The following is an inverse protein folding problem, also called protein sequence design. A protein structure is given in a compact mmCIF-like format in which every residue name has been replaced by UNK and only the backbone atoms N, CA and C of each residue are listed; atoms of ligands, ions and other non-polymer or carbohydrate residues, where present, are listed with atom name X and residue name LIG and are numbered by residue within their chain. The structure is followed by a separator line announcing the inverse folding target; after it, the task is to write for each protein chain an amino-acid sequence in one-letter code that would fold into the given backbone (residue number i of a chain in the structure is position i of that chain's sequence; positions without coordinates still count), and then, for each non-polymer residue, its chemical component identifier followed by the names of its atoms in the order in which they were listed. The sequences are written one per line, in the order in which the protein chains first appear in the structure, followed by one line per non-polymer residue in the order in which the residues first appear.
data_IF_954569058630
#
_entry.id   IF_954569058630
#
_cell.length_a   1.000
_cell.length_b   1.000
_cell.length_c   1.000
_cell.angle_alpha   90.00
_cell.angle_beta   90.00
_cell.angle_gamma   90.00
#
_symmetry.space_group_name_H-M   'P 1'
#
loop_
_entity.id
_entity.type
_entity.pdbx_description
1 polymer ?
#
# COMPACT_ATOMS: atom_id res chain seq x y z
N UNK A 1 0.35 -23.72 -16.24
CA UNK A 1 1.23 -23.42 -15.63
C UNK A 1 1.94 -22.31 -15.70
N UNK A 2 2.05 -21.46 -17.06
CA UNK A 2 3.00 -20.13 -17.15
C UNK A 2 2.28 -19.14 -16.27
N UNK A 3 0.69 -19.12 -16.36
CA UNK A 3 -0.36 -18.18 -15.59
C UNK A 3 -0.43 -18.22 -14.49
N UNK A 4 -0.48 -19.82 -14.18
CA UNK A 4 -0.58 -19.52 -12.30
C UNK A 4 0.97 -19.22 -11.84
N UNK A 5 2.29 -19.24 -12.59
CA UNK A 5 2.79 -18.88 -11.81
C UNK A 5 3.25 -17.99 -12.22
N UNK A 6 2.96 -16.56 -13.00
CA UNK A 6 2.68 -15.04 -13.22
C UNK A 6 2.16 -14.90 -12.75
N UNK A 7 1.17 -15.44 -11.98
CA UNK A 7 0.10 -14.55 -11.27
C UNK A 7 0.91 -14.40 -9.45
N UNK A 8 1.23 -15.83 -9.39
CA UNK A 8 1.88 -16.16 -7.84
C UNK A 8 2.65 -14.57 -7.65
N UNK A 9 3.98 -15.04 -8.81
CA UNK A 9 4.99 -13.68 -8.97
C UNK A 9 4.24 -12.54 -8.80
N UNK A 10 3.24 -12.43 -9.34
CA UNK A 10 2.81 -10.90 -9.07
C UNK A 10 2.24 -10.81 -7.70
N UNK A 11 1.30 -11.80 -7.02
CA UNK A 11 1.14 -11.36 -5.51
C UNK A 11 2.01 -11.49 -4.44
N UNK A 12 3.59 -12.18 -5.18
CA UNK A 12 4.68 -12.09 -4.12
C UNK A 12 4.87 -10.47 -4.09
N UNK A 13 4.91 -9.79 -5.01
CA UNK A 13 5.60 -8.71 -5.38
C UNK A 13 4.33 -7.96 -4.75
N UNK A 14 3.09 -7.93 -4.77
CA UNK A 14 1.83 -7.45 -4.36
C UNK A 14 1.99 -7.46 -2.71
N UNK A 15 2.27 -8.29 -2.15
CA UNK A 15 2.87 -8.69 -1.04
C UNK A 15 3.74 -7.70 -0.07
N UNK A 16 5.25 -7.72 -1.14
CA UNK A 16 6.25 -6.67 -0.79
C UNK A 16 5.73 -5.36 -0.50
N UNK A 17 5.26 -4.86 -1.75
CA UNK A 17 4.70 -3.36 -1.75
C UNK A 17 3.84 -3.45 -0.37
N UNK A 18 2.57 -3.90 0.13
CA UNK A 18 1.43 -3.67 1.06
C UNK A 18 2.49 -4.15 2.41
N UNK A 19 3.38 -4.97 2.56
CA UNK A 19 4.39 -4.61 3.86
C UNK A 19 5.45 -2.91 3.57
N UNK A 20 5.26 -2.82 2.56
CA UNK A 20 6.29 -1.64 2.34
C UNK A 20 5.26 0.06 2.88
N UNK A 21 3.94 -0.39 2.38
CA UNK A 21 3.27 0.37 2.66
C UNK A 21 2.94 0.44 3.77
N UNK A 22 2.38 -0.41 4.67
CA UNK A 22 2.41 -0.52 5.89
C UNK A 22 3.46 0.05 6.65
N UNK A 23 4.95 -0.10 6.62
CA UNK A 23 6.03 0.47 7.35
C UNK A 23 5.75 2.02 6.97
N UNK A 24 5.63 2.49 5.59
CA UNK A 24 5.20 4.06 5.59
C UNK A 24 4.36 4.88 6.32
N UNK A 25 3.26 3.97 6.28
CA UNK A 25 2.16 4.18 7.26
C UNK A 25 2.73 4.48 8.61
N UNK A 26 3.25 3.75 9.26
CA UNK A 26 3.70 3.43 10.78
C UNK A 26 4.68 5.03 10.74
N UNK A 27 5.86 4.86 10.25
CA UNK A 27 6.59 6.13 10.20
C UNK A 27 6.23 7.29 10.10
N UNK A 28 4.89 7.32 9.12
CA UNK A 28 4.50 8.82 9.22
C UNK A 28 3.82 8.76 10.53
N UNK A 29 2.91 8.25 10.96
CA UNK A 29 2.55 8.11 12.44
C UNK A 29 3.05 8.85 13.99
N UNK A 30 4.50 8.04 13.34
CA UNK A 30 5.06 8.50 14.28
C UNK A 30 5.57 9.75 14.36
N UNK A 31 5.76 10.23 12.98
CA UNK A 31 6.19 11.87 13.09
C UNK A 31 4.63 12.78 12.46
N UNK A 32 3.88 12.09 12.84
CA UNK A 32 2.47 13.48 13.09
C UNK A 32 2.17 13.96 14.18
N UNK A 33 2.17 15.03 13.89
CA UNK A 33 1.81 15.61 15.22
C UNK A 33 0.47 16.12 16.02
N UNK A 34 -0.27 15.85 14.99
CA UNK A 34 -1.82 15.61 15.03
C UNK A 34 -2.57 14.49 15.84
N UNK A 35 -3.40 14.38 16.62
CA UNK A 35 -3.72 13.08 16.76
C UNK A 35 -4.79 12.75 15.97
N UNK A 36 -5.42 13.19 15.54
CA UNK A 36 -6.48 13.08 14.02
C UNK A 36 -5.47 12.18 12.91
N UNK A 37 -4.59 12.69 12.76
CA UNK A 37 -3.49 12.45 11.76
C UNK A 37 -2.68 11.08 11.91
N UNK A 38 -2.53 10.94 13.43
CA UNK A 38 -1.70 9.81 13.72
C UNK A 38 -3.17 8.83 13.53
N UNK A 39 -3.86 8.53 14.46
CA UNK A 39 -4.89 7.72 13.93
C UNK A 39 -5.84 7.42 12.60
N UNK A 40 -5.03 8.16 11.60
CA UNK A 40 -5.84 7.89 10.33
C UNK A 40 -4.73 7.37 9.80
N UNK A 41 -3.40 7.77 9.98
CA UNK A 41 -2.23 7.11 9.78
C UNK A 41 -1.99 5.50 10.34
N UNK A 42 -2.27 5.30 11.27
CA UNK A 42 -2.42 3.97 12.29
C UNK A 42 -3.36 2.77 11.53
N UNK A 43 -4.39 3.58 11.40
CA UNK A 43 -5.66 2.98 10.58
C UNK A 43 -5.02 2.25 9.66
N UNK A 44 -4.59 3.03 8.45
CA UNK A 44 -4.23 2.79 7.55
C UNK A 44 -3.07 1.58 7.20
N UNK A 45 -2.06 1.85 8.30
CA UNK A 45 -1.24 0.48 8.74
C UNK A 45 -1.91 -0.42 9.14
N UNK A 46 -2.97 -0.54 9.41
CA UNK A 46 -3.12 -1.65 10.27
C UNK A 46 -4.10 -2.22 8.76
N UNK A 47 -4.85 -1.73 8.20
CA UNK A 47 -5.71 -1.95 6.65
C UNK A 47 -4.73 -2.31 5.64
N UNK A 48 -3.11 -2.12 5.27
CA UNK A 48 -2.16 -2.69 4.76
C UNK A 48 -2.00 -3.98 5.25
N UNK A 49 -1.69 -4.11 6.33
CA UNK A 49 -1.48 -5.40 7.12
C UNK A 49 -2.99 -6.35 6.93
N UNK A 50 -3.90 -6.18 6.55
CA UNK A 50 -5.21 -6.83 6.58
C UNK A 50 -5.07 -7.24 4.69
N UNK A 51 -4.89 -6.20 4.48
CA UNK A 51 -4.98 -6.96 2.82
C UNK A 51 -3.44 -7.40 2.27
N UNK A 52 -2.76 -7.53 3.31
CA UNK A 52 -1.44 -8.54 3.36
C UNK A 52 -1.49 -9.87 3.04
N UNK A 53 -2.62 -10.40 4.74
CA UNK A 53 -3.00 -11.17 5.16
C UNK A 53 -3.77 -12.24 4.20
N UNK A 54 -4.72 -11.19 3.37
CA UNK A 54 -5.87 -11.58 2.29
C UNK A 54 -5.10 -12.09 1.28
N UNK A 55 -4.30 -11.40 0.85
CA UNK A 55 -3.17 -11.48 -0.39
C UNK A 55 -2.74 -13.26 -0.11
N UNK A 56 -2.25 -13.18 1.25
CA UNK A 56 -1.21 -14.40 1.59
C UNK A 56 -2.28 -15.47 1.52
N UNK A 57 -3.38 -15.43 1.83
CA UNK A 57 -3.89 -16.05 2.25
C UNK A 57 -4.53 -16.57 0.67
N UNK A 58 -4.67 -15.84 -0.75
CA UNK A 58 -4.93 -16.26 -1.59
C UNK A 58 -3.82 -17.16 -2.70
N UNK A 59 -2.62 -17.02 -1.89
CA UNK A 59 -1.47 -17.15 -2.33
C UNK A 59 -1.19 -19.20 -1.59
N UNK A 60 -1.74 -19.31 -0.17
CA UNK A 60 -1.88 -20.10 0.18
C UNK A 60 -3.43 -21.54 -0.42
N UNK A 61 -4.13 -21.02 -1.04
CA UNK A 61 -5.39 -21.27 -1.55
C UNK A 61 -4.52 -21.94 -2.83
N UNK A 62 -3.86 -21.53 -3.86
CA UNK A 62 -2.79 -21.81 -4.34
C UNK A 62 -1.92 -22.81 -4.76
N UNK A 63 -1.98 -23.33 -3.46
CA UNK A 63 -0.61 -24.27 -2.81
C UNK A 63 0.77 -24.06 -2.78
N UNK A 64 0.42 -22.57 -2.66
CA UNK A 64 2.06 -22.09 -1.85
C UNK A 64 2.17 -21.54 -0.49
N UNK A 65 3.30 -22.16 0.32
CA UNK A 65 3.78 -22.03 1.85
C UNK A 65 4.17 -20.99 1.85
N UNK A 66 3.84 -20.33 2.95
CA UNK A 66 4.77 -18.97 3.53
C UNK A 66 6.45 -19.47 3.69
N UNK A 67 6.67 -20.58 3.44
CA UNK A 67 8.44 -20.97 3.39
C UNK A 67 8.56 -20.76 2.22
N UNK A 68 7.73 -20.87 1.19
CA UNK A 68 7.77 -20.68 -0.12
C UNK A 68 8.38 -19.69 -1.28
N UNK A 69 7.51 -18.71 -0.31
CA UNK A 69 7.55 -17.43 -0.74
C UNK A 69 9.10 -16.55 -0.82
N UNK A 70 9.46 -15.50 -1.68
CA UNK A 70 10.51 -14.75 -2.46
C UNK A 70 10.60 -14.05 -1.39
N UNK A 71 9.25 -13.22 -0.77
CA UNK A 71 9.31 -11.93 0.09
C UNK A 71 10.28 -11.85 1.28
N UNK A 72 11.10 -13.33 1.45
CA UNK A 72 12.31 -13.02 2.87
C UNK A 72 13.20 -12.53 2.41
N UNK A 73 13.55 -12.48 0.76
CA UNK A 73 14.93 -11.86 0.05
C UNK A 73 14.56 -11.18 -0.34
N UNK A 74 13.57 -9.80 -0.22
CA UNK A 74 13.66 -8.50 -0.28
C UNK A 74 13.73 -7.62 0.52
N UNK A 75 14.42 -6.65 0.23
CA UNK A 75 15.12 -5.73 1.33
C UNK A 75 14.44 -4.72 1.33
N UNK A 76 12.96 -4.43 2.47
CA UNK A 76 12.78 -3.39 2.74
C UNK A 76 13.18 -2.53 3.24
N UNK A 77 14.02 -2.34 4.39
CA UNK A 77 15.06 -1.58 4.92
C UNK A 77 15.38 -1.00 3.81
N UNK A 78 16.13 -1.24 2.74
CA UNK A 78 16.96 -0.23 1.09
C UNK A 78 15.85 -0.25 0.77
N UNK A 79 15.09 -0.84 0.23
CA UNK A 79 13.64 0.48 -0.41
C UNK A 79 13.35 1.65 0.43
N UNK A 80 12.56 1.34 1.79
CA UNK A 80 12.25 2.47 2.29
C UNK A 80 13.24 3.44 2.49
N UNK A 81 14.63 3.28 2.63
CA UNK A 81 15.62 4.19 3.07
C UNK A 81 16.18 5.16 1.20
N UNK A 82 16.11 3.96 0.47
CA UNK A 82 15.94 4.45 -1.35
C UNK A 82 14.93 5.66 -1.83
N UNK A 83 13.79 4.90 -0.92
CA UNK A 83 12.55 6.45 -0.89
C UNK A 83 12.56 7.05 -0.38
N UNK A 84 13.20 7.54 0.56
CA UNK A 84 13.13 8.63 1.94
C UNK A 84 14.64 9.35 1.47
N UNK A 85 15.61 9.12 0.68
CA UNK A 85 16.86 9.94 0.60
C UNK A 85 16.18 10.33 -0.95
N UNK A 86 15.96 9.87 -2.20
CA UNK A 86 15.34 9.91 -3.35
C UNK A 86 14.21 11.49 -3.25
N UNK A 87 13.18 10.93 -2.78
CA UNK A 87 12.13 11.76 -2.24
C UNK A 87 11.75 12.90 -1.40
N UNK A 88 12.99 13.00 -0.62
CA UNK A 88 12.86 14.29 0.31
C UNK A 88 11.34 15.07 0.76
N UNK A 89 10.53 14.24 0.60
CA UNK A 89 8.95 14.61 0.64
C UNK A 89 8.71 14.32 2.14
N UNK A 90 7.27 14.75 1.95
CA UNK A 90 7.25 14.19 3.74
C UNK A 90 6.73 12.87 3.45
N UNK A 91 6.57 12.74 4.99
CA UNK A 91 6.24 10.77 5.16
C UNK A 91 5.05 10.83 4.98
N UNK A 92 4.22 11.67 4.49
CA UNK A 92 2.49 11.31 4.43
C UNK A 92 3.04 11.34 3.03
N UNK A 93 3.73 12.41 2.05
CA UNK A 93 3.65 12.52 0.45
C UNK A 93 4.21 10.55 0.31
N UNK A 94 5.37 10.13 0.78
CA UNK A 94 5.62 8.78 0.75
C UNK A 94 4.69 7.34 0.93
N UNK A 95 3.63 8.00 1.57
CA UNK A 95 2.56 6.83 1.93
C UNK A 95 2.21 7.17 0.59
N UNK A 96 1.15 8.13 0.03
CA UNK A 96 0.51 8.38 -1.13
C UNK A 96 1.28 7.55 -2.31
N UNK A 97 2.82 7.95 -1.93
CA UNK A 97 3.43 7.23 -3.28
C UNK A 97 2.99 5.63 -3.46
N UNK A 98 3.40 4.71 -2.20
CA UNK A 98 3.56 3.85 -2.14
C UNK A 98 2.33 2.94 -2.13
N UNK A 99 1.14 3.73 -1.69
CA UNK A 99 -0.30 3.60 -2.74
C UNK A 99 -0.71 3.48 -4.25
N UNK A 100 0.00 4.63 -4.44
CA UNK A 100 0.29 4.37 -6.00
C UNK A 100 0.53 3.68 -6.40
N UNK A 101 1.68 2.99 -6.15
CA UNK A 101 2.61 1.69 -6.32
C UNK A 101 1.78 0.27 -6.22
N UNK A 102 0.76 0.59 -5.35
CA UNK A 102 -0.02 -0.48 -4.98
C UNK A 102 -1.19 -0.86 -6.08
N UNK A 103 -1.77 0.62 -6.47
CA UNK A 103 -2.54 0.38 -7.73
C UNK A 103 -2.40 -0.01 -8.66
N UNK A 104 -1.02 0.23 -9.10
CA UNK A 104 -0.43 -0.44 -10.21
C UNK A 104 0.18 -1.97 -10.06
N UNK A 105 0.13 -2.37 -9.25
CA UNK A 105 0.40 -4.46 -8.62
C UNK A 105 -0.51 -4.50 -8.99
N UNK A 106 -1.90 -4.00 -8.13
CA UNK A 106 -3.19 -4.66 -8.44
C UNK A 106 -3.61 -4.55 -9.75
N UNK A 107 -3.69 -3.67 -10.62
CA UNK A 107 -4.16 -3.26 -11.90
C UNK A 107 -3.27 -4.71 -12.63
N UNK A 108 -1.62 -5.18 -12.19
CA UNK A 108 -1.28 -6.03 -13.13
C UNK A 108 -1.96 -7.20 -12.83
N UNK A 109 -2.74 -7.52 -11.74
CA UNK A 109 -3.16 -8.93 -11.18
C UNK A 109 -4.62 -9.22 -11.52
N UNK A 110 -5.63 -7.92 -12.12
CA UNK A 110 -6.54 -8.55 -12.25
C UNK A 110 -6.65 -9.45 -13.35
N UNK A 111 -5.89 -9.01 -14.32
CA UNK A 111 -6.44 -9.91 -15.66
C UNK A 111 -5.94 -11.17 -15.33
N UNK A 112 -5.17 -11.69 -14.22
CA UNK A 112 -5.22 -13.38 -13.75
C UNK A 112 -6.40 -14.26 -13.19
N UNK A 113 -7.00 -13.15 -12.81
CA UNK A 113 -8.08 -13.67 -11.63
C UNK A 113 -9.54 -13.56 -12.18
N UNK A 114 -10.81 -14.53 -12.55
CA UNK A 114 -12.10 -13.97 -12.82
C UNK A 114 -12.80 -13.35 -11.99
N UNK A 115 -12.20 -14.00 -11.18
CA UNK A 115 -13.37 -13.24 -9.78
C UNK A 115 -12.58 -11.66 -9.48
N UNK A 116 -12.39 -10.47 -9.61
CA UNK A 116 -11.85 -9.38 -8.99
C UNK A 116 -12.56 -8.67 -8.08
N UNK A 117 -13.75 -9.58 -7.38
CA UNK A 117 -14.03 -9.03 -6.34
C UNK A 117 -13.47 -9.00 -4.99
N UNK A 118 -12.25 -10.37 -4.90
CA UNK A 118 -11.70 -10.11 -3.99
C UNK A 118 -10.46 -9.16 -3.81
N UNK A 119 -10.02 -8.14 -4.39
CA UNK A 119 -9.29 -7.19 -4.54
C UNK A 119 -9.82 -5.63 -4.81
N UNK A 120 -11.21 -5.68 -4.70
CA UNK A 120 -12.35 -4.62 -5.46
C UNK A 120 -11.97 -3.63 -4.37
N UNK A 121 -12.28 -4.37 -2.79
CA UNK A 121 -12.27 -3.57 -1.45
C UNK A 121 -11.02 -2.89 -0.73
N UNK A 122 -9.78 -3.74 -1.82
CA UNK A 122 -8.25 -3.07 -1.59
C UNK A 122 -8.18 -1.96 -1.85
N UNK A 123 -8.58 -2.46 -3.30
CA UNK A 123 -8.11 -0.68 -4.31
C UNK A 123 -9.15 0.01 -3.92
N UNK A 124 -10.19 0.11 -3.70
CA UNK A 124 -11.64 0.96 -3.39
C UNK A 124 -10.77 1.34 -1.93
N UNK A 125 -10.80 1.11 -0.96
CA UNK A 125 -10.04 1.35 0.20
C UNK A 125 -8.60 2.58 0.13
N UNK A 126 -7.61 1.77 -0.91
CA UNK A 126 -6.23 2.34 -1.12
C UNK A 126 -6.40 4.12 -1.86
N UNK A 127 -7.54 3.70 -2.89
CA UNK A 127 -8.19 4.92 -3.53
C UNK A 127 -8.49 6.33 -2.68
N UNK A 128 -9.34 5.87 -1.41
CA UNK A 128 -9.88 6.37 -0.43
C UNK A 128 -8.55 7.03 0.24
N UNK A 129 -7.87 6.03 0.61
CA UNK A 129 -6.75 6.81 1.64
C UNK A 129 -5.99 7.75 0.58
N UNK A 130 -5.79 7.76 -0.30
CA UNK A 130 -5.15 8.96 -1.09
C UNK A 130 -5.71 10.07 -1.22
N UNK A 131 -7.07 9.54 -1.43
CA UNK A 131 -7.98 10.67 -1.44
C UNK A 131 -7.93 12.06 0.07
N UNK A 132 -8.56 11.18 0.70
CA UNK A 132 -7.98 11.60 2.41
C UNK A 132 -6.63 12.21 2.57
N UNK A 133 -5.94 11.74 2.19
CA UNK A 133 -4.44 12.28 2.44
C UNK A 133 -4.13 13.56 1.64
N UNK A 134 -4.53 13.51 0.36
CA UNK A 134 -4.35 14.56 -0.30
C UNK A 134 -5.73 16.01 0.17
N UNK A 135 -6.65 15.63 0.26
CA UNK A 135 -7.41 16.57 0.84
C UNK A 135 -7.75 16.93 2.23
N UNK A 136 -7.37 16.16 3.35
CA UNK A 136 -7.28 16.27 4.51
C UNK A 136 -5.76 16.76 5.04
N UNK A 137 -4.83 16.07 5.11
CA UNK A 137 -3.73 16.31 5.56
C UNK A 137 -2.63 16.56 4.57
N UNK A 138 -2.64 17.04 3.34
CA UNK A 138 -1.74 17.51 2.69
C UNK A 138 -1.02 18.41 3.48
N UNK A 139 0.13 18.68 2.64
CA UNK A 139 1.05 19.86 3.02
C UNK A 139 0.34 20.92 1.68
N UNK A 140 -0.74 20.53 0.68
CA UNK A 140 -1.03 21.76 -0.36
C UNK A 140 -1.47 22.86 -0.06
N UNK A 141 -1.12 23.92 -0.55
CA UNK A 141 -1.46 24.98 -0.76
C UNK A 141 -2.98 25.47 0.05
N UNK A 142 -2.80 26.42 0.72
CA UNK A 142 -4.36 26.61 1.51
C UNK A 142 -5.35 27.06 0.24
N UNK A 143 -5.01 27.40 -0.35
CA UNK A 143 -6.03 28.58 -1.46
C UNK A 143 -7.07 26.84 -1.98
N UNK A 144 -6.26 25.83 -2.02
CA UNK A 144 -6.71 24.53 -2.37
C UNK A 144 -7.83 24.22 -1.35
N UNK A 145 -7.26 24.22 -0.20
CA UNK A 145 -8.46 23.88 0.89
C UNK A 145 -9.22 24.29 0.89
N UNK A 146 -9.43 26.00 0.75
CA UNK A 146 -10.67 26.71 1.03
C UNK A 146 -11.39 26.41 -0.18
N UNK A 147 -10.87 26.32 -1.47
CA UNK A 147 -11.66 25.93 -2.50
C UNK A 147 -12.98 24.75 -2.14
N UNK A 148 -12.03 24.00 -1.45
CA UNK A 148 -12.69 22.65 -1.33
C UNK A 148 -13.71 22.58 -0.17
N UNK A 149 -13.78 23.48 0.57
CA UNK A 149 -14.44 24.23 1.98
C UNK A 149 -16.07 24.30 1.52
N UNK A 150 -15.81 24.71 0.68
CA UNK A 150 -17.30 25.50 -0.33
C UNK A 150 -17.54 24.79 -1.26
#
# INVERSE_FOLDING_TARGET
MGKQNQYIAQLEKLLTHLKNAKLSYLKAADKANASEEKRFLNQEALLRNRFFQEVLSEIQTLGMSYDDLVIGGFNFNQLLISSIDILKNSALDKCVQSDKTLLEMYSKILPFTLDTSKFDHHINGIKKAINESNSSFSSVPMENQINSSY
#
